data_IF_572586332023
#
_entry.id   IF_572586332023
#
_cell.length_a   1.000
_cell.length_b   1.000
_cell.length_c   1.000
_cell.angle_alpha   90.00
_cell.angle_beta   90.00
_cell.angle_gamma   90.00
#
_symmetry.space_group_name_H-M   'P 1'
#
loop_
_entity.id
_entity.type
_entity.pdbx_description
1 polymer ?
#
# COMPACT_ATOMS: atom_id res chain seq x y z
N UNK A 1 -0.71 -10.40 11.67
CA UNK A 1 -0.83 -9.84 10.12
C UNK A 1 0.55 -8.74 10.54
N UNK A 2 0.63 -8.08 10.80
CA UNK A 2 1.81 -6.65 10.66
C UNK A 2 2.73 -6.62 11.08
N UNK A 3 3.62 -7.94 11.20
CA UNK A 3 5.20 -7.80 11.53
C UNK A 3 5.56 -8.73 10.06
N UNK A 4 4.78 -9.75 9.44
CA UNK A 4 5.04 -10.25 8.12
C UNK A 4 5.54 -8.91 7.02
N UNK A 5 4.04 -7.90 7.33
CA UNK A 5 4.14 -7.04 6.28
C UNK A 5 5.40 -5.75 5.89
N UNK A 6 5.42 -5.62 7.79
CA UNK A 6 6.59 -4.86 7.66
C UNK A 6 8.06 -5.52 7.57
N UNK A 7 8.05 -6.85 7.31
CA UNK A 7 9.21 -8.00 6.85
C UNK A 7 9.50 -7.45 5.65
N UNK A 8 8.31 -7.69 4.70
CA UNK A 8 8.17 -7.93 3.39
C UNK A 8 8.68 -6.83 2.76
N UNK A 9 8.16 -5.18 2.92
CA UNK A 9 8.57 -3.91 3.03
C UNK A 9 9.82 -3.75 3.14
N UNK A 10 11.07 -3.72 3.85
CA UNK A 10 12.34 -3.93 4.63
C UNK A 10 12.87 -4.54 3.13
N UNK A 11 12.39 -5.76 2.92
CA UNK A 11 12.88 -6.64 1.98
C UNK A 11 12.93 -6.06 0.81
N UNK A 12 11.69 -5.55 -0.06
CA UNK A 12 11.61 -4.83 -0.81
C UNK A 12 12.90 -3.36 -0.87
N UNK A 13 12.57 -2.76 0.15
CA UNK A 13 12.76 -1.32 0.53
C UNK A 13 14.38 -2.00 -0.01
N UNK A 14 15.30 -2.61 0.77
CA UNK A 14 16.71 -3.05 0.19
C UNK A 14 17.17 -3.38 -1.14
N UNK A 15 16.43 -3.23 -1.82
CA UNK A 15 16.67 -3.65 -3.46
C UNK A 15 16.59 -2.38 -3.93
N UNK A 16 16.82 -1.07 -3.45
CA UNK A 16 16.53 0.18 -3.51
C UNK A 16 17.28 1.07 -3.20
N UNK A 17 18.48 1.79 -3.74
CA UNK A 17 19.04 2.76 -2.95
C UNK A 17 18.24 3.60 -2.46
N UNK A 18 18.91 4.47 -1.69
CA UNK A 18 18.17 5.25 -0.54
C UNK A 18 17.71 6.53 -1.18
N UNK A 19 17.97 7.02 -2.20
CA UNK A 19 17.92 8.32 -2.76
C UNK A 19 16.87 8.04 -3.95
N UNK A 20 16.79 6.93 -4.70
CA UNK A 20 16.16 6.59 -5.33
C UNK A 20 14.66 6.63 -5.53
N UNK A 21 13.58 7.07 -6.44
CA UNK A 21 12.36 7.21 -6.30
C UNK A 21 11.12 5.87 -5.87
N UNK A 22 11.73 4.74 -6.31
CA UNK A 22 11.01 3.76 -5.52
C UNK A 22 10.99 3.40 -3.59
N UNK A 23 12.00 3.41 -3.37
CA UNK A 23 12.79 3.78 -2.23
C UNK A 23 11.95 5.18 -0.91
N UNK A 24 11.83 6.07 -1.98
CA UNK A 24 11.32 6.80 -1.67
C UNK A 24 9.49 6.90 -1.22
N UNK A 25 9.19 6.21 -2.25
CA UNK A 25 7.55 6.02 -2.88
C UNK A 25 7.81 5.14 -1.43
N UNK A 26 7.89 3.91 -1.28
CA UNK A 26 7.83 2.91 -0.30
C UNK A 26 7.96 3.36 0.93
N UNK A 27 8.64 4.33 1.21
CA UNK A 27 8.86 5.42 2.83
C UNK A 27 7.75 5.63 2.91
N UNK A 28 7.21 6.74 2.12
CA UNK A 28 6.30 7.78 2.59
C UNK A 28 4.87 7.38 2.45
N UNK A 29 4.26 6.61 1.61
CA UNK A 29 3.17 6.20 0.93
C UNK A 29 3.10 4.63 1.49
N UNK A 30 3.57 4.27 2.27
CA UNK A 30 3.74 2.75 3.18
C UNK A 30 2.11 2.70 3.83
N UNK A 31 2.02 4.04 4.70
CA UNK A 31 0.26 4.03 5.34
C UNK A 31 -0.74 3.80 3.96
N UNK A 32 -0.57 4.39 2.80
CA UNK A 32 -1.41 4.30 1.89
C UNK A 32 -1.75 3.01 1.15
N UNK A 33 -0.55 2.25 0.95
CA UNK A 33 -0.59 0.62 1.11
C UNK A 33 -1.03 -0.19 1.69
N UNK A 34 -0.74 0.25 3.33
CA UNK A 34 -1.54 -0.67 4.26
C UNK A 34 -3.59 -0.47 4.33
N UNK A 35 -3.68 0.46 3.40
CA UNK A 35 -5.47 0.48 3.49
C UNK A 35 -5.99 0.04 2.64
N UNK A 36 -6.77 -0.27 3.55
CA UNK A 36 -8.24 -0.74 2.66
C UNK A 36 -8.47 -0.73 1.64
N UNK A 37 -8.52 -0.69 0.14
CA UNK A 37 -8.58 -0.71 -0.98
C UNK A 37 -10.10 0.16 -1.14
N UNK A 38 -10.90 -0.72 -0.21
CA UNK A 38 -12.42 -0.05 -0.13
C UNK A 38 -12.95 1.12 0.38
N UNK A 39 -11.51 1.32 1.48
CA UNK A 39 -11.75 2.78 2.09
C UNK A 39 -10.69 3.76 1.88
N UNK A 40 -10.08 3.70 0.47
CA UNK A 40 -9.58 4.90 0.40
C UNK A 40 -10.56 6.44 -0.57
N UNK A 41 -9.98 7.46 0.17
CA UNK A 41 -10.61 8.17 -0.38
C UNK A 41 -11.00 9.26 -1.45
N UNK A 42 -11.78 9.25 -1.80
CA UNK A 42 -11.70 10.17 -3.32
C UNK A 42 -11.25 11.33 -3.67
N UNK A 43 -11.08 12.28 -2.38
CA UNK A 43 -10.15 13.40 -2.39
C UNK A 43 -8.64 13.11 -2.85
N UNK A 44 -8.44 13.74 -4.22
CA UNK A 44 -7.00 14.45 -4.57
C UNK A 44 -6.15 14.75 -3.27
N UNK A 45 -4.86 14.80 -3.68
CA UNK A 45 -3.95 15.43 -2.25
C UNK A 45 -2.66 15.33 -3.24
N UNK A 46 -1.95 16.61 -2.86
CA UNK A 46 -0.75 16.62 -3.83
C UNK A 46 0.14 16.00 -3.45
N UNK A 47 0.97 14.97 -4.17
CA UNK A 47 2.33 14.22 -4.02
C UNK A 47 3.53 15.41 -4.28
N UNK A 48 4.28 15.46 -2.88
CA UNK A 48 5.43 15.67 -3.15
C UNK A 48 6.44 14.83 -3.97
N UNK A 49 6.58 13.69 -4.19
CA UNK A 49 6.93 13.22 -4.46
C UNK A 49 7.24 12.41 -6.10
N UNK A 50 5.68 12.74 -6.64
CA UNK A 50 5.41 12.80 -8.08
C UNK A 50 5.34 13.87 -8.21
N UNK A 51 5.50 15.38 -7.71
CA UNK A 51 4.81 16.36 -8.06
C UNK A 51 3.54 17.03 -8.33
N UNK A 52 2.27 16.09 -8.12
CA UNK A 52 1.20 16.44 -8.95
C UNK A 52 0.50 15.86 -7.80
N UNK A 53 -0.88 16.60 -8.28
CA UNK A 53 -2.39 16.26 -7.66
C UNK A 53 -3.19 15.05 -7.88
N UNK A 54 -2.80 14.39 -7.17
CA UNK A 54 -3.88 12.72 -7.79
C UNK A 54 -4.69 12.28 -6.64
N UNK A 55 -5.31 11.10 -6.78
CA UNK A 55 -6.52 10.46 -6.07
C UNK A 55 -5.18 9.15 -5.12
N UNK A 56 -5.89 8.71 -3.68
CA UNK A 56 -4.88 7.60 -3.38
C UNK A 56 -5.07 6.66 -4.45
N UNK A 57 -6.11 6.39 -5.25
CA UNK A 57 -6.25 5.31 -6.41
C UNK A 57 -5.09 5.43 -7.19
N UNK A 58 -5.04 6.34 -7.99
CA UNK A 58 -4.12 7.35 -8.83
C UNK A 58 -2.52 7.12 -8.34
N UNK A 59 -2.43 7.27 -7.02
CA UNK A 59 -1.34 7.29 -6.44
C UNK A 59 -0.40 5.50 -6.53
N UNK A 60 -1.54 4.84 -5.72
CA UNK A 60 -1.18 2.94 -5.61
C UNK A 60 -0.77 2.51 -7.53
N UNK A 61 -1.79 3.04 -8.28
CA UNK A 61 -1.10 2.55 -9.86
C UNK A 61 0.00 3.25 -10.09
N UNK A 62 0.43 4.35 -9.56
CA UNK A 62 1.85 5.16 -10.14
C UNK A 62 2.95 4.04 -9.09
N UNK A 63 2.86 3.91 -7.88
CA UNK A 63 3.24 3.16 -6.76
C UNK A 63 3.84 1.79 -7.65
N UNK A 64 2.90 1.44 -8.38
CA UNK A 64 3.09 -0.18 -9.00
C UNK A 64 3.86 -0.10 -10.70
N UNK A 65 3.52 0.81 -10.75
CA UNK A 65 3.97 1.34 -12.27
C UNK A 65 5.84 1.34 -12.16
N UNK A 66 6.04 1.91 -10.77
CA UNK A 66 7.79 2.15 -10.23
C UNK A 66 7.85 1.11 -9.43
N UNK A 67 6.93 -0.16 -8.99
CA UNK A 67 7.85 -1.02 -7.97
C UNK A 67 6.70 -2.02 -8.46
N UNK A 68 6.81 -2.87 -9.53
CA UNK A 68 6.10 -3.79 -9.72
C UNK A 68 6.00 -4.82 -9.14
N UNK A 69 6.72 -5.33 -8.57
CA UNK A 69 7.18 -6.82 -7.46
C UNK A 69 6.21 -6.16 -6.13
N UNK A 70 5.73 -4.87 -5.74
CA UNK A 70 5.01 -4.78 -4.62
C UNK A 70 3.63 -4.99 -5.14
N UNK A 71 2.97 -4.80 -6.06
CA UNK A 71 1.46 -5.44 -6.61
C UNK A 71 1.05 -6.83 -6.75
N UNK A 72 1.93 -7.64 -6.51
CA UNK A 72 1.88 -8.97 -5.98
C UNK A 72 1.69 -9.26 -4.47
N UNK A 73 2.67 -8.65 -3.87
CA UNK A 73 2.25 -8.35 -2.17
C UNK A 73 0.75 -7.49 -1.71
N UNK A 74 1.03 -6.78 -2.73
CA UNK A 74 -0.21 -5.85 -2.59
C UNK A 74 -1.64 -6.50 -2.68
N UNK A 75 -2.17 -7.24 -3.50
CA UNK A 75 -3.28 -7.80 -3.69
C UNK A 75 -3.30 -8.86 -3.02
N UNK A 76 -2.27 -9.38 -2.85
CA UNK A 76 -2.47 -10.88 -1.51
C UNK A 76 -2.77 -10.25 -0.13
N UNK A 77 -1.99 -9.01 0.13
CA UNK A 77 -2.71 -8.45 1.40
C UNK A 77 -3.99 -7.75 1.58
N UNK A 78 -4.29 -7.48 0.25
CA UNK A 78 -5.23 -6.66 0.50
C UNK A 78 -6.81 -8.02 0.74
N UNK A 79 -6.47 -9.26 0.11
CA UNK A 79 -6.76 -10.54 -0.24
C UNK A 79 -7.09 -11.04 1.55
N UNK A 80 -6.33 -10.76 2.20
CA UNK A 80 -5.78 -11.46 3.60
C UNK A 80 -6.81 -10.27 4.52
N UNK A 81 -6.70 -8.97 4.23
CA UNK A 81 -7.16 -8.14 5.24
C UNK A 81 -9.22 -8.09 4.87
N UNK A 82 -9.29 -8.62 3.87
CA UNK A 82 -11.01 -8.78 3.55
C UNK A 82 -11.69 -9.59 4.33
N UNK A 83 -10.69 -11.06 4.43
CA UNK A 83 -11.23 -12.10 4.82
C UNK A 83 -11.09 -11.76 6.52
N UNK A 84 -10.22 -11.61 6.86
CA UNK A 84 -9.94 -11.13 8.33
C UNK A 84 -11.34 -10.17 9.00
N UNK A 85 -11.66 -9.20 8.02
CA UNK A 85 -12.63 -7.66 8.23
C UNK A 85 -14.07 -8.67 8.44
N UNK A 86 -13.97 -9.66 7.25
CA UNK A 86 -15.13 -10.51 7.57
C UNK A 86 -15.38 -11.54 8.46
N UNK A 87 -14.33 -12.24 8.83
CA UNK A 87 -14.38 -13.18 9.65
C UNK A 87 -14.94 -12.34 11.41
N UNK A 88 -14.14 -11.15 11.36
CA UNK A 88 -14.34 -10.49 12.52
C UNK A 88 -16.12 -9.95 12.71
N UNK A 89 -16.41 -9.32 11.13
CA UNK A 89 -18.04 -9.28 11.71
C UNK A 89 -19.24 -9.95 11.57
N UNK A 90 -18.60 -11.36 11.31
CA UNK A 90 -19.33 -12.78 11.44
C UNK A 90 -20.02 -13.13 12.61
N UNK A 91 -18.29 -12.64 13.21
CA UNK A 91 -18.30 -13.62 14.66
C UNK A 91 -18.94 -12.52 15.74
N UNK A 92 -19.26 -10.97 14.99
CA UNK A 92 -19.97 -9.65 16.23
C UNK A 92 -21.25 -9.83 15.49
N UNK A 93 -21.53 -10.81 15.10
CA UNK A 93 -23.37 -10.77 14.61
C UNK A 93 -24.04 -12.53 15.22
N UNK A 94 -23.29 -13.10 16.18
CA UNK A 94 -23.63 -14.11 16.72
C UNK A 94 -23.92 -13.70 18.70
#
# INVERSE_FOLDING_TARGET
MNRALKQTRIQIMKQFEKKSLEYRVLKYYWKLIQKDRRKLSPNAFYSRTFRETLTPKECLDKIFKHVPQLEKYYNLYQLLLFHSQEKISNNFLD
#
